data_IF_698422124518
#
_entry.id   IF_698422124518
#
_cell.length_a   1.000
_cell.length_b   1.000
_cell.length_c   1.000
_cell.angle_alpha   90.00
_cell.angle_beta   90.00
_cell.angle_gamma   90.00
#
_symmetry.space_group_name_H-M   'P 1'
#
loop_
_entity.id
_entity.type
_entity.pdbx_description
1 polymer ?
2 non-polymer ?
3 non-polymer ?
#
# COMPACT_ATOMS: atom_id res chain seq x y z
N UNK A 8 -10.95 25.77 20.24
CA UNK A 8 -10.72 24.53 20.97
C UNK A 8 -11.88 23.56 20.74
N UNK A 9 -11.71 22.65 19.78
CA UNK A 9 -12.74 21.70 19.40
C UNK A 9 -12.57 20.34 20.08
N UNK A 10 -11.89 20.29 21.22
CA UNK A 10 -11.67 19.02 21.90
C UNK A 10 -12.93 18.50 22.59
N UNK A 11 -13.93 19.34 22.79
CA UNK A 11 -15.19 18.91 23.35
C UNK A 11 -16.19 18.41 22.34
N UNK A 12 -15.78 18.20 21.09
CA UNK A 12 -16.71 17.84 20.03
C UNK A 12 -17.25 16.43 20.20
N UNK A 13 -16.36 15.46 20.42
CA UNK A 13 -16.78 14.07 20.51
C UNK A 13 -17.60 13.79 21.77
N UNK A 14 -17.36 14.55 22.83
CA UNK A 14 -18.22 14.45 24.01
C UNK A 14 -19.48 15.29 23.88
N UNK A 15 -19.47 16.29 22.99
CA UNK A 15 -20.70 17.02 22.67
C UNK A 15 -21.63 16.18 21.79
N UNK A 16 -21.09 15.23 21.05
CA UNK A 16 -21.88 14.33 20.21
C UNK A 16 -22.20 13.02 20.90
N UNK A 17 -21.71 12.81 22.12
CA UNK A 17 -21.92 11.54 22.80
C UNK A 17 -21.09 10.40 22.28
N UNK A 18 -19.99 10.69 21.58
CA UNK A 18 -19.14 9.66 21.01
C UNK A 18 -18.01 9.35 21.99
N UNK A 19 -17.78 8.10 22.35
CA UNK A 19 -16.69 7.77 23.27
C UNK A 19 -15.34 7.90 22.59
N UNK A 20 -14.30 7.76 23.40
CA UNK A 20 -12.94 7.86 22.92
C UNK A 20 -11.98 8.32 24.00
N UNK A 21 -10.69 8.34 23.69
CA UNK A 21 -9.70 8.77 24.67
C UNK A 21 -9.78 10.27 24.93
N UNK A 22 -9.46 10.66 26.15
CA UNK A 22 -9.51 12.06 26.54
C UNK A 22 -8.31 12.80 25.96
N UNK A 23 -8.52 13.87 25.19
CA UNK A 23 -7.40 14.55 24.57
C UNK A 23 -6.72 15.54 25.51
N UNK A 24 -5.41 15.68 25.31
CA UNK A 24 -4.61 16.68 26.00
C UNK A 24 -4.59 17.98 25.20
N UNK A 25 -4.38 19.13 25.84
CA UNK A 25 -4.31 20.39 25.10
C UNK A 25 -3.22 20.35 24.04
N UNK A 26 -3.52 20.96 22.89
CA UNK A 26 -2.62 21.02 21.75
C UNK A 26 -2.33 19.64 21.18
N UNK A 27 -1.77 18.74 22.01
CA UNK A 27 -1.33 17.45 21.50
C UNK A 27 -2.50 16.55 21.09
N UNK A 28 -3.59 16.59 21.86
CA UNK A 28 -4.71 15.70 21.59
C UNK A 28 -4.48 14.30 22.11
N UNK A 29 -4.48 13.31 21.20
CA UNK A 29 -4.22 11.92 21.58
C UNK A 29 -2.99 11.36 20.87
N UNK A 30 -2.10 12.22 20.38
CA UNK A 30 -0.94 11.75 19.64
C UNK A 30 0.06 11.05 20.54
N UNK A 31 0.03 11.31 21.85
CA UNK A 31 0.93 10.62 22.78
C UNK A 31 0.57 9.15 22.91
N UNK A 32 -0.66 8.75 22.56
CA UNK A 32 -1.01 7.35 22.55
C UNK A 32 -0.42 6.59 21.37
N UNK A 33 0.25 7.29 20.45
CA UNK A 33 0.90 6.65 19.31
C UNK A 33 2.25 6.05 19.66
N UNK A 34 2.62 6.02 20.93
CA UNK A 34 3.86 5.37 21.32
C UNK A 34 3.80 3.87 21.08
N UNK A 35 2.59 3.30 21.08
CA UNK A 35 2.41 1.90 20.71
C UNK A 35 2.35 1.73 19.20
N UNK A 36 1.90 2.74 18.47
CA UNK A 36 1.74 2.64 17.04
C UNK A 36 0.30 2.87 16.62
N UNK A 37 0.07 3.18 15.34
CA UNK A 37 -1.29 3.40 14.86
C UNK A 37 -2.11 2.12 14.93
N UNK A 38 -1.48 0.98 14.68
CA UNK A 38 -2.19 -0.29 14.69
C UNK A 38 -2.65 -0.64 16.10
N UNK A 39 -1.74 -0.59 17.08
CA UNK A 39 -2.10 -0.94 18.45
C UNK A 39 -3.08 0.07 19.04
N UNK A 40 -2.95 1.34 18.68
CA UNK A 40 -3.90 2.34 19.17
C UNK A 40 -5.31 2.09 18.62
N UNK A 41 -5.40 1.58 17.39
CA UNK A 41 -6.72 1.30 16.82
C UNK A 41 -7.31 0.02 17.41
N UNK A 42 -6.46 -0.96 17.75
CA UNK A 42 -6.97 -2.19 18.35
C UNK A 42 -7.40 -1.96 19.80
N UNK A 43 -6.66 -1.13 20.53
CA UNK A 43 -7.04 -0.83 21.91
C UNK A 43 -8.32 0.01 21.95
N UNK A 44 -8.49 0.92 21.01
CA UNK A 44 -9.69 1.75 20.99
C UNK A 44 -10.91 0.94 20.56
N UNK A 45 -10.77 0.10 19.53
CA UNK A 45 -11.89 -0.71 19.08
C UNK A 45 -12.30 -1.73 20.13
N UNK A 46 -11.38 -2.12 21.00
CA UNK A 46 -11.69 -3.10 22.04
C UNK A 46 -12.51 -2.49 23.17
N UNK A 47 -12.15 -1.29 23.63
CA UNK A 47 -12.80 -0.69 24.79
C UNK A 47 -13.88 0.31 24.44
N UNK A 48 -13.91 0.84 23.22
CA UNK A 48 -14.90 1.83 22.85
C UNK A 48 -15.99 1.33 21.91
N UNK A 49 -15.79 0.17 21.28
CA UNK A 49 -16.85 -0.44 20.50
C UNK A 49 -16.82 -0.16 19.02
N UNK A 50 -17.99 0.03 18.42
CA UNK A 50 -18.11 0.16 16.97
C UNK A 50 -17.69 1.53 16.47
N UNK A 51 -17.84 2.57 17.28
CA UNK A 51 -17.55 3.94 16.86
C UNK A 51 -16.88 4.68 18.02
N UNK A 52 -15.77 5.35 17.73
CA UNK A 52 -15.08 6.17 18.71
C UNK A 52 -14.40 7.33 17.99
N UNK A 53 -13.88 8.26 18.77
CA UNK A 53 -13.25 9.44 18.22
C UNK A 53 -12.02 9.84 19.02
N UNK A 54 -11.05 10.42 18.32
CA UNK A 54 -9.84 10.95 18.94
C UNK A 54 -9.41 12.19 18.18
N UNK A 55 -8.36 12.84 18.65
CA UNK A 55 -7.91 14.11 18.11
C UNK A 55 -6.44 14.02 17.73
N UNK A 56 -6.14 14.19 16.45
CA UNK A 56 -4.76 14.34 15.96
C UNK A 56 -4.38 15.81 16.12
N UNK A 57 -3.98 16.16 17.33
CA UNK A 57 -3.73 17.55 17.67
C UNK A 57 -5.03 18.28 17.93
N UNK A 58 -5.43 19.14 16.99
CA UNK A 58 -6.73 19.79 17.03
C UNK A 58 -7.70 19.23 16.00
N UNK A 59 -7.29 18.19 15.26
CA UNK A 59 -8.12 17.63 14.21
C UNK A 59 -8.92 16.46 14.76
N UNK A 60 -10.25 16.54 14.81
CA UNK A 60 -11.04 15.40 15.28
C UNK A 60 -11.10 14.32 14.21
N UNK A 61 -10.85 13.08 14.64
CA UNK A 61 -10.86 11.92 13.75
C UNK A 61 -11.87 10.91 14.30
N UNK A 62 -12.92 10.66 13.53
CA UNK A 62 -13.96 9.70 13.91
C UNK A 62 -13.70 8.38 13.21
N UNK A 63 -13.55 7.32 14.00
CA UNK A 63 -13.30 5.98 13.48
C UNK A 63 -14.59 5.18 13.49
N UNK A 64 -14.89 4.53 12.37
CA UNK A 64 -16.09 3.72 12.21
C UNK A 64 -15.68 2.30 11.86
N UNK A 65 -16.45 1.32 12.36
CA UNK A 65 -16.22 -0.07 12.06
C UNK A 65 -17.46 -0.79 11.55
N UNK A 66 -18.58 -0.09 11.39
CA UNK A 66 -19.81 -0.71 10.91
C UNK A 66 -19.70 -0.92 9.39
N UNK A 67 -19.89 -2.15 8.90
CA UNK A 67 -19.72 -2.39 7.46
C UNK A 67 -20.66 -1.56 6.59
N UNK A 68 -21.92 -1.40 6.99
CA UNK A 68 -22.83 -0.55 6.24
C UNK A 68 -22.41 0.92 6.32
N UNK A 69 -21.87 1.34 7.46
CA UNK A 69 -21.39 2.72 7.57
C UNK A 69 -20.12 2.93 6.77
N UNK A 70 -19.26 1.92 6.69
CA UNK A 70 -18.07 2.01 5.85
C UNK A 70 -18.47 2.06 4.38
N UNK A 71 -19.50 1.29 3.99
CA UNK A 71 -19.97 1.32 2.61
C UNK A 71 -20.55 2.68 2.24
N UNK A 72 -21.19 3.36 3.20
CA UNK A 72 -21.73 4.68 2.91
C UNK A 72 -20.62 5.70 2.69
N UNK A 73 -19.52 5.59 3.44
CA UNK A 73 -18.43 6.53 3.31
C UNK A 73 -17.60 6.25 2.06
N UNK A 74 -17.22 4.99 1.85
CA UNK A 74 -16.31 4.66 0.75
C UNK A 74 -17.02 4.59 -0.60
N UNK A 75 -18.29 4.18 -0.62
CA UNK A 75 -18.96 3.90 -1.90
C UNK A 75 -20.17 4.77 -2.19
N UNK A 76 -21.07 4.90 -1.22
CA UNK A 76 -22.36 5.55 -1.43
C UNK A 76 -22.14 7.06 -1.55
N UNK A 77 -21.85 7.70 -0.42
CA UNK A 77 -21.67 9.16 -0.40
C UNK A 77 -20.22 9.56 -0.62
N UNK A 78 -19.60 8.99 -1.64
CA UNK A 78 -18.20 9.30 -1.94
C UNK A 78 -18.07 10.64 -2.65
N UNK A 79 -18.78 10.80 -3.77
CA UNK A 79 -18.67 12.04 -4.54
C UNK A 79 -19.34 13.23 -3.87
N UNK A 80 -20.21 12.99 -2.88
CA UNK A 80 -20.97 14.05 -2.24
C UNK A 80 -20.35 14.54 -0.95
N UNK A 81 -19.86 13.65 -0.09
CA UNK A 81 -19.41 14.01 1.25
C UNK A 81 -17.97 13.58 1.48
N UNK A 82 -17.65 12.32 1.22
CA UNK A 82 -16.36 11.74 1.53
C UNK A 82 -15.58 11.53 0.23
N UNK A 83 -15.03 12.62 -0.29
CA UNK A 83 -14.34 12.61 -1.58
C UNK A 83 -12.83 12.58 -1.45
N UNK A 84 -12.28 13.25 -0.45
CA UNK A 84 -10.83 13.43 -0.35
C UNK A 84 -10.34 12.98 1.02
N UNK A 85 -9.04 12.68 1.08
CA UNK A 85 -8.37 12.37 2.33
C UNK A 85 -7.85 13.65 2.97
N UNK A 86 -7.34 13.52 4.20
CA UNK A 86 -6.86 14.69 4.90
C UNK A 86 -5.53 15.15 4.32
N UNK A 87 -5.29 16.46 4.29
CA UNK A 87 -4.04 16.98 3.72
C UNK A 87 -2.92 17.06 4.76
N UNK A 88 -1.72 16.73 4.31
CA UNK A 88 -0.52 16.86 5.11
C UNK A 88 0.18 18.19 4.78
N UNK A 89 1.44 18.32 5.15
CA UNK A 89 2.13 19.59 5.14
C UNK A 89 2.49 20.11 3.77
N UNK A 90 3.67 20.73 3.66
CA UNK A 90 4.06 21.35 2.39
C UNK A 90 4.18 20.36 1.25
N UNK A 91 3.26 20.45 0.29
CA UNK A 91 3.22 19.52 -0.82
C UNK A 91 3.90 20.06 -2.08
N UNK A 92 4.05 21.38 -2.21
CA UNK A 92 4.69 21.93 -3.39
C UNK A 92 3.83 21.72 -4.62
N UNK A 93 4.49 21.37 -5.73
CA UNK A 93 3.78 21.08 -6.97
C UNK A 93 3.10 19.73 -6.96
N UNK A 94 3.35 18.90 -5.95
CA UNK A 94 2.72 17.59 -5.82
C UNK A 94 1.25 17.66 -5.43
N UNK A 95 0.65 18.85 -5.37
CA UNK A 95 -0.78 18.95 -5.11
C UNK A 95 -1.61 18.39 -6.25
N UNK A 96 -1.01 18.20 -7.42
CA UNK A 96 -1.68 17.63 -8.58
C UNK A 96 -1.64 16.11 -8.61
N UNK A 97 -1.11 15.48 -7.55
CA UNK A 97 -1.12 14.03 -7.48
C UNK A 97 -2.55 13.52 -7.33
N UNK A 98 -2.83 12.39 -7.98
CA UNK A 98 -4.19 11.85 -7.98
C UNK A 98 -4.63 11.52 -6.55
N UNK A 99 -3.70 11.03 -5.73
CA UNK A 99 -4.03 10.70 -4.35
C UNK A 99 -4.13 11.93 -3.45
N UNK A 100 -3.50 13.04 -3.84
CA UNK A 100 -3.59 14.27 -3.07
C UNK A 100 -4.62 15.24 -3.66
N UNK A 101 -5.02 15.05 -4.92
CA UNK A 101 -6.04 15.89 -5.53
C UNK A 101 -7.36 15.76 -4.79
N UNK A 102 -8.21 16.78 -4.93
CA UNK A 102 -9.47 16.84 -4.20
C UNK A 102 -10.61 17.26 -5.13
N UNK A 103 -11.77 16.68 -4.89
CA UNK A 103 -13.05 17.09 -5.52
C UNK A 103 -12.93 16.89 -7.03
N UNK A 104 -13.40 17.86 -7.83
CA UNK A 104 -13.45 17.67 -9.28
C UNK A 104 -12.05 17.57 -9.89
N UNK A 105 -11.05 18.15 -9.22
CA UNK A 105 -9.67 18.00 -9.68
C UNK A 105 -9.24 16.53 -9.70
N UNK A 106 -9.69 15.76 -8.71
CA UNK A 106 -9.34 14.35 -8.65
C UNK A 106 -10.16 13.53 -9.64
N UNK A 107 -11.44 13.87 -9.82
CA UNK A 107 -12.29 13.14 -10.76
C UNK A 107 -11.73 13.19 -12.18
N UNK A 108 -11.10 14.30 -12.55
CA UNK A 108 -10.49 14.40 -13.87
C UNK A 108 -9.25 13.51 -13.98
N UNK A 109 -8.46 13.43 -12.91
CA UNK A 109 -7.26 12.60 -12.94
C UNK A 109 -7.59 11.12 -12.81
N UNK A 110 -8.58 10.78 -11.98
CA UNK A 110 -8.98 9.38 -11.85
C UNK A 110 -9.58 8.85 -13.14
N UNK A 111 -10.23 9.71 -13.92
CA UNK A 111 -10.76 9.29 -15.21
C UNK A 111 -9.69 9.25 -16.29
N UNK A 112 -8.68 10.13 -16.19
CA UNK A 112 -7.60 10.16 -17.17
C UNK A 112 -6.57 9.06 -16.96
N UNK A 113 -6.47 8.52 -15.74
CA UNK A 113 -5.49 7.49 -15.44
C UNK A 113 -6.10 6.10 -15.27
N UNK A 114 -7.42 5.99 -15.25
CA UNK A 114 -8.05 4.67 -15.17
C UNK A 114 -7.76 3.78 -16.38
N UNK A 115 -7.79 4.27 -17.62
CA UNK A 115 -7.47 3.37 -18.75
C UNK A 115 -6.05 2.82 -18.70
N UNK A 116 -5.14 3.44 -17.96
CA UNK A 116 -3.77 2.95 -17.87
C UNK A 116 -3.68 1.62 -17.13
N UNK A 117 -4.72 1.26 -16.37
CA UNK A 117 -4.75 0.01 -15.61
C UNK A 117 -5.82 -0.94 -16.14
N UNK A 118 -5.98 -0.98 -17.46
CA UNK A 118 -6.95 -1.88 -18.08
C UNK A 118 -6.41 -3.30 -18.13
N UNK A 119 -7.34 -4.27 -18.18
CA UNK A 119 -6.93 -5.66 -18.30
C UNK A 119 -6.15 -5.92 -19.58
N UNK A 120 -6.43 -5.15 -20.63
CA UNK A 120 -5.70 -5.28 -21.87
C UNK A 120 -4.32 -4.63 -21.79
N UNK A 121 -4.26 -3.46 -21.15
CA UNK A 121 -2.98 -2.78 -20.99
C UNK A 121 -2.07 -3.53 -20.03
N UNK A 122 -2.64 -4.15 -18.99
CA UNK A 122 -1.83 -4.85 -18.01
C UNK A 122 -1.23 -6.13 -18.60
N UNK A 123 -2.01 -6.85 -19.42
CA UNK A 123 -1.48 -8.05 -20.07
C UNK A 123 -0.29 -7.72 -20.97
N UNK A 124 -0.25 -6.49 -21.49
CA UNK A 124 0.91 -6.04 -22.25
C UNK A 124 2.13 -5.80 -21.37
N UNK A 125 1.94 -5.60 -20.07
CA UNK A 125 3.04 -5.35 -19.14
C UNK A 125 3.59 -6.63 -18.52
N UNK A 126 2.92 -7.77 -18.72
CA UNK A 126 3.40 -9.02 -18.12
C UNK A 126 4.78 -9.43 -18.66
N UNK A 127 5.04 -9.41 -19.96
CA UNK A 127 6.39 -9.82 -20.42
C UNK A 127 7.50 -8.92 -19.91
N UNK A 128 7.22 -7.64 -19.64
CA UNK A 128 8.26 -6.74 -19.17
C UNK A 128 8.65 -7.06 -17.74
N UNK A 129 7.67 -7.23 -16.86
CA UNK A 129 7.96 -7.47 -15.46
C UNK A 129 8.34 -8.91 -15.18
N UNK A 130 8.04 -9.83 -16.10
CA UNK A 130 8.52 -11.20 -15.97
C UNK A 130 10.00 -11.31 -16.34
N UNK A 131 10.52 -10.36 -17.13
CA UNK A 131 11.94 -10.34 -17.44
C UNK A 131 12.77 -10.16 -16.17
N UNK A 132 12.36 -9.21 -15.32
CA UNK A 132 13.04 -9.00 -14.05
C UNK A 132 12.74 -10.09 -13.03
N UNK A 133 11.67 -10.85 -13.24
CA UNK A 133 11.49 -12.07 -12.46
C UNK A 133 12.62 -13.06 -12.69
N UNK A 134 13.15 -13.10 -13.92
CA UNK A 134 14.35 -13.88 -14.19
C UNK A 134 15.57 -13.21 -13.57
N UNK A 135 15.63 -11.88 -13.63
CA UNK A 135 16.75 -11.16 -13.03
C UNK A 135 16.76 -11.32 -11.52
N UNK A 136 15.57 -11.37 -10.91
CA UNK A 136 15.49 -11.60 -9.47
C UNK A 136 16.03 -12.98 -9.09
N UNK A 137 15.73 -13.99 -9.92
CA UNK A 137 16.28 -15.32 -9.69
C UNK A 137 17.78 -15.32 -9.92
N UNK A 138 18.26 -14.51 -10.87
CA UNK A 138 19.70 -14.45 -11.14
C UNK A 138 20.45 -13.91 -9.93
N UNK A 139 19.93 -12.83 -9.33
CA UNK A 139 20.51 -12.33 -8.09
C UNK A 139 20.22 -13.25 -6.91
N UNK A 140 19.15 -14.04 -6.98
CA UNK A 140 18.85 -14.99 -5.91
C UNK A 140 19.81 -16.19 -5.97
N UNK A 141 20.02 -16.74 -7.16
CA UNK A 141 20.91 -17.89 -7.29
C UNK A 141 22.32 -17.57 -6.81
N UNK A 142 22.78 -16.34 -7.03
CA UNK A 142 24.08 -15.92 -6.52
C UNK A 142 24.06 -15.80 -5.01
N UNK A 143 23.07 -15.09 -4.46
CA UNK A 143 22.94 -14.98 -3.02
C UNK A 143 22.46 -16.27 -2.38
N UNK A 144 22.06 -17.27 -3.17
CA UNK A 144 21.87 -18.62 -2.66
C UNK A 144 23.16 -19.44 -2.73
N UNK A 145 23.94 -19.27 -3.81
CA UNK A 145 25.22 -19.96 -3.89
C UNK A 145 26.28 -19.30 -3.03
N UNK A 146 26.09 -18.04 -2.64
CA UNK A 146 26.99 -17.43 -1.67
C UNK A 146 26.82 -18.03 -0.28
N UNK A 147 25.75 -18.79 -0.06
CA UNK A 147 25.60 -19.61 1.13
C UNK A 147 25.49 -18.88 2.45
N UNK A 148 24.56 -17.95 2.55
CA UNK A 148 24.30 -17.24 3.80
C UNK A 148 22.92 -16.62 3.74
N UNK A 149 22.31 -16.31 4.88
CA UNK A 149 20.95 -15.75 4.89
C UNK A 149 20.86 -14.48 4.06
N UNK A 150 19.69 -14.28 3.45
CA UNK A 150 19.45 -13.21 2.50
C UNK A 150 18.44 -12.24 3.10
N UNK A 151 18.74 -10.95 3.02
CA UNK A 151 17.79 -9.91 3.41
C UNK A 151 16.80 -9.69 2.27
N UNK A 152 15.52 -9.97 2.53
CA UNK A 152 14.53 -9.97 1.46
C UNK A 152 14.27 -8.56 0.93
N UNK A 153 14.23 -7.56 1.81
CA UNK A 153 13.88 -6.21 1.38
C UNK A 153 14.92 -5.62 0.43
N UNK A 154 16.13 -6.18 0.37
CA UNK A 154 17.12 -5.72 -0.59
C UNK A 154 16.83 -6.26 -1.99
N UNK A 155 16.66 -7.58 -2.10
CA UNK A 155 16.38 -8.17 -3.41
C UNK A 155 14.98 -7.81 -3.88
N UNK A 156 14.02 -7.72 -2.97
CA UNK A 156 12.67 -7.32 -3.34
C UNK A 156 12.59 -5.82 -3.61
N UNK A 157 13.34 -5.01 -2.87
CA UNK A 157 13.40 -3.59 -3.18
C UNK A 157 14.04 -3.31 -4.52
N UNK A 158 15.07 -4.08 -4.87
CA UNK A 158 15.67 -3.94 -6.19
C UNK A 158 14.72 -4.44 -7.28
N UNK A 159 14.03 -5.55 -7.03
CA UNK A 159 13.07 -6.06 -8.01
C UNK A 159 11.94 -5.06 -8.22
N UNK A 160 11.35 -4.57 -7.12
CA UNK A 160 10.28 -3.59 -7.24
C UNK A 160 10.76 -2.31 -7.93
N UNK A 161 12.02 -1.95 -7.72
CA UNK A 161 12.57 -0.77 -8.39
C UNK A 161 12.72 -1.02 -9.89
N UNK A 162 13.22 -2.20 -10.28
CA UNK A 162 13.39 -2.50 -11.70
C UNK A 162 12.05 -2.60 -12.40
N UNK A 163 11.04 -3.18 -11.73
CA UNK A 163 9.71 -3.27 -12.32
C UNK A 163 9.11 -1.88 -12.51
N UNK A 164 9.36 -0.98 -11.57
CA UNK A 164 8.82 0.37 -11.66
C UNK A 164 9.42 1.11 -12.84
N UNK A 165 10.75 1.12 -12.94
CA UNK A 165 11.42 1.92 -13.97
C UNK A 165 11.04 1.45 -15.36
N UNK A 166 10.95 0.13 -15.57
CA UNK A 166 10.63 -0.38 -16.89
C UNK A 166 9.16 -0.17 -17.24
N UNK A 167 8.27 -0.21 -16.24
CA UNK A 167 6.85 -0.01 -16.50
C UNK A 167 6.45 1.45 -16.51
N UNK A 168 7.13 2.30 -15.74
CA UNK A 168 6.79 3.72 -15.70
C UNK A 168 7.49 4.52 -16.79
N UNK A 169 8.71 4.13 -17.18
CA UNK A 169 9.44 4.85 -18.22
C UNK A 169 10.16 3.95 -19.21
N UNK A 170 10.47 2.70 -18.87
CA UNK A 170 11.18 1.81 -19.77
C UNK A 170 12.68 1.82 -19.65
N UNK A 171 13.23 2.53 -18.66
CA UNK A 171 14.68 2.57 -18.44
C UNK A 171 15.08 1.26 -17.78
N UNK A 172 15.55 0.31 -18.57
CA UNK A 172 15.88 -1.02 -18.09
C UNK A 172 17.21 -0.98 -17.35
N UNK A 173 17.17 -1.19 -16.03
CA UNK A 173 18.35 -1.23 -15.19
C UNK A 173 18.29 -2.50 -14.34
N UNK A 174 19.44 -2.89 -13.81
CA UNK A 174 19.56 -3.95 -12.81
C UNK A 174 19.91 -3.27 -11.50
N UNK A 175 18.88 -2.89 -10.74
CA UNK A 175 19.06 -2.02 -9.58
C UNK A 175 20.02 -2.64 -8.56
N UNK A 176 19.96 -3.96 -8.38
CA UNK A 176 20.85 -4.60 -7.41
C UNK A 176 22.27 -4.70 -7.96
N UNK A 177 22.42 -4.97 -9.25
CA UNK A 177 23.73 -5.06 -9.88
C UNK A 177 24.24 -3.74 -10.42
N UNK A 178 23.37 -2.72 -10.50
CA UNK A 178 23.76 -1.35 -10.84
C UNK A 178 23.33 -0.39 -9.74
N UNK A 179 23.81 -0.58 -8.50
CA UNK A 179 23.37 0.31 -7.41
C UNK A 179 24.12 1.63 -7.35
N UNK A 180 25.23 1.77 -8.09
CA UNK A 180 25.91 3.06 -8.14
C UNK A 180 25.03 4.11 -8.81
N UNK A 181 24.25 3.72 -9.81
CA UNK A 181 23.20 4.55 -10.40
C UNK A 181 21.87 3.92 -10.05
N UNK A 182 21.26 4.26 -8.91
CA UNK A 182 20.03 3.55 -8.51
C UNK A 182 18.86 3.70 -9.47
N UNK A 183 18.48 4.90 -9.94
CA UNK A 183 18.95 6.21 -9.52
C UNK A 183 18.04 6.77 -8.44
N UNK A 184 17.22 5.89 -7.86
CA UNK A 184 16.28 6.27 -6.82
C UNK A 184 16.65 5.58 -5.51
N UNK A 185 17.71 6.05 -4.87
CA UNK A 185 18.01 5.68 -3.49
C UNK A 185 17.22 6.52 -2.50
N UNK A 186 16.29 7.33 -2.98
CA UNK A 186 15.51 8.23 -2.15
C UNK A 186 14.54 7.45 -1.27
N UNK A 197 8.41 10.90 11.88
CA UNK A 197 8.01 11.42 13.18
C UNK A 197 8.67 12.76 13.57
N UNK A 198 10.02 12.87 13.49
CA UNK A 198 10.66 14.10 13.97
C UNK A 198 10.22 15.43 13.36
N UNK A 199 9.30 15.38 12.40
CA UNK A 199 8.72 16.56 11.76
C UNK A 199 7.23 16.46 11.53
N UNK A 200 6.77 15.27 11.13
CA UNK A 200 5.34 15.08 10.86
C UNK A 200 4.53 15.07 12.15
N UNK A 201 5.13 14.67 13.27
CA UNK A 201 4.47 14.84 14.55
C UNK A 201 4.28 16.31 14.88
N UNK A 202 5.28 17.14 14.56
CA UNK A 202 5.16 18.57 14.77
C UNK A 202 4.25 19.24 13.74
N UNK A 203 4.22 18.72 12.52
CA UNK A 203 3.43 19.35 11.46
C UNK A 203 1.94 19.14 11.71
N UNK A 204 1.54 18.00 12.27
CA UNK A 204 0.12 17.78 12.54
C UNK A 204 -0.35 18.52 13.78
N UNK A 205 0.51 18.66 14.79
CA UNK A 205 0.15 19.46 15.96
C UNK A 205 0.24 20.95 15.64
N UNK A 206 1.10 21.32 14.69
CA UNK A 206 1.25 22.70 14.24
C UNK A 206 0.90 22.77 12.76
N UNK A 207 -0.40 22.69 12.42
CA UNK A 207 -0.79 22.84 11.00
C UNK A 207 -0.70 24.27 10.52
N UNK A 208 -0.61 25.24 11.43
CA UNK A 208 -0.50 26.64 11.05
C UNK A 208 0.86 26.98 10.45
N UNK A 209 1.84 26.08 10.54
CA UNK A 209 3.16 26.30 9.97
C UNK A 209 3.29 25.74 8.57
N UNK A 210 2.24 25.13 8.03
CA UNK A 210 2.27 24.53 6.70
C UNK A 210 2.38 25.60 5.62
N UNK A 211 1.54 26.66 5.63
CA UNK A 211 1.70 27.70 4.60
C UNK A 211 3.05 28.40 4.63
N UNK A 212 3.72 28.42 5.78
CA UNK A 212 5.04 29.03 5.85
C UNK A 212 6.05 28.20 5.07
N UNK A 213 5.99 26.88 5.20
CA UNK A 213 6.92 26.01 4.49
C UNK A 213 6.63 26.01 2.99
N UNK A 214 5.37 26.21 2.59
CA UNK A 214 5.04 26.23 1.17
C UNK A 214 5.60 27.48 0.50
N UNK A 215 5.51 28.63 1.16
CA UNK A 215 6.00 29.87 0.57
C UNK A 215 7.52 29.92 0.55
N UNK A 216 8.18 29.09 1.36
CA UNK A 216 9.63 28.98 1.36
C UNK A 216 10.13 27.91 0.39
N UNK A 217 9.27 27.45 -0.52
CA UNK A 217 9.56 26.38 -1.47
C UNK A 217 9.96 25.07 -0.80
N UNK A 218 9.72 24.95 0.50
CA UNK A 218 10.04 23.73 1.24
C UNK A 218 8.91 22.73 1.01
N UNK A 219 9.27 21.45 0.91
CA UNK A 219 8.31 20.37 0.74
C UNK A 219 8.66 19.24 1.69
N UNK A 220 7.64 18.43 2.02
CA UNK A 220 7.86 17.26 2.86
C UNK A 220 8.79 16.28 2.15
N UNK A 221 8.67 16.17 0.84
CA UNK A 221 9.63 15.41 0.06
C UNK A 221 10.89 16.24 -0.18
N UNK A 222 12.06 15.60 -0.27
CA UNK A 222 13.26 16.35 -0.64
C UNK A 222 13.08 17.07 -1.96
N UNK A 223 12.90 18.39 -1.89
CA UNK A 223 12.54 19.17 -3.07
C UNK A 223 13.63 19.14 -4.13
N UNK A 224 14.90 18.97 -3.73
CA UNK A 224 15.99 18.91 -4.70
C UNK A 224 15.88 17.69 -5.62
N UNK A 225 15.01 16.75 -5.26
CA UNK A 225 14.75 15.64 -6.14
C UNK A 225 13.64 16.06 -7.06
N UNK A 226 13.04 15.14 -7.80
CA UNK A 226 11.94 15.47 -8.73
C UNK A 226 12.55 16.15 -9.94
N UNK A 227 13.26 17.26 -9.71
CA UNK A 227 13.79 18.04 -10.82
C UNK A 227 14.72 17.25 -11.73
N UNK A 228 15.46 16.28 -11.18
CA UNK A 228 16.33 15.45 -12.02
C UNK A 228 15.56 14.31 -12.68
N UNK A 229 14.41 13.92 -12.13
CA UNK A 229 13.55 12.95 -12.79
C UNK A 229 12.64 13.59 -13.82
N UNK A 230 12.45 14.91 -13.75
CA UNK A 230 11.55 15.59 -14.68
C UNK A 230 12.23 15.93 -16.00
N UNK A 231 13.47 16.41 -15.95
CA UNK A 231 14.18 16.76 -17.18
C UNK A 231 14.46 15.55 -18.05
N UNK A 232 14.35 14.34 -17.51
CA UNK A 232 14.49 13.14 -18.34
C UNK A 232 13.24 12.90 -19.19
N UNK A 233 12.09 13.40 -18.74
CA UNK A 233 10.87 13.23 -19.53
C UNK A 233 10.79 14.24 -20.68
N UNK A 234 11.59 15.30 -20.64
CA UNK A 234 11.59 16.29 -21.71
C UNK A 234 12.28 15.80 -22.97
N UNK A 235 13.19 14.84 -22.85
CA UNK A 235 13.92 14.31 -24.00
C UNK A 235 13.31 13.05 -24.60
N UNK A 236 12.61 12.25 -23.79
CA UNK A 236 12.07 10.98 -24.26
C UNK A 236 10.60 11.04 -24.65
N UNK A 237 9.83 11.99 -24.11
CA UNK A 237 8.43 12.10 -24.48
C UNK A 237 8.25 12.50 -25.95
N UNK A 238 9.19 13.28 -26.48
CA UNK A 238 9.13 13.71 -27.88
C UNK A 238 10.33 13.17 -28.65
N UNK A 239 11.55 13.62 -28.35
CA UNK A 239 12.73 13.15 -29.06
C UNK A 239 13.06 11.71 -28.67
N UNK A 247 7.13 3.14 -30.12
CA UNK A 247 6.52 1.82 -30.21
C UNK A 247 6.60 1.08 -28.87
N UNK A 248 7.32 1.66 -27.92
CA UNK A 248 7.49 1.06 -26.61
C UNK A 248 6.28 1.35 -25.73
N UNK A 249 5.97 0.40 -24.84
CA UNK A 249 4.81 0.49 -23.96
C UNK A 249 5.28 0.61 -22.53
N UNK A 250 4.70 1.55 -21.80
CA UNK A 250 4.98 1.77 -20.38
C UNK A 250 3.91 2.71 -19.85
N UNK A 251 4.01 3.04 -18.55
CA UNK A 251 3.06 3.96 -17.95
C UNK A 251 3.14 5.35 -18.58
N UNK A 252 4.34 5.77 -18.97
CA UNK A 252 4.51 7.11 -19.54
C UNK A 252 3.83 7.20 -20.91
N UNK A 253 4.13 6.25 -21.80
CA UNK A 253 3.57 6.30 -23.15
C UNK A 253 2.05 6.21 -23.14
N UNK A 254 1.48 5.57 -22.13
CA UNK A 254 0.02 5.48 -22.03
C UNK A 254 -0.62 6.77 -21.54
N UNK A 255 0.14 7.64 -20.90
CA UNK A 255 -0.38 8.91 -20.42
C UNK A 255 -0.28 10.03 -21.46
N UNK A 256 0.68 9.92 -22.39
CA UNK A 256 0.86 10.96 -23.39
C UNK A 256 -0.24 10.92 -24.44
N UNK A 257 -0.78 9.72 -24.71
CA UNK A 257 -1.78 9.59 -25.76
C UNK A 257 -3.05 10.35 -25.44
N UNK A 258 -3.35 10.56 -24.16
CA UNK A 258 -4.55 11.30 -23.75
C UNK A 258 -4.41 12.78 -24.07
N UNK A 268 -10.62 18.14 -19.86
CA UNK A 268 -9.68 18.73 -20.81
C UNK A 268 -8.33 18.03 -20.72
N UNK A 269 -7.43 18.34 -21.66
CA UNK A 269 -6.15 17.66 -21.74
C UNK A 269 -5.29 17.96 -20.52
N UNK A 270 -4.23 17.16 -20.36
CA UNK A 270 -3.34 17.28 -19.22
C UNK A 270 -2.25 18.31 -19.46
N UNK A 271 -1.47 18.57 -18.42
CA UNK A 271 -0.32 19.45 -18.47
C UNK A 271 0.96 18.64 -18.37
N UNK A 272 2.08 19.28 -18.76
CA UNK A 272 3.36 18.61 -18.68
C UNK A 272 3.79 18.37 -17.24
N UNK A 273 3.56 19.37 -16.37
CA UNK A 273 3.87 19.20 -14.96
C UNK A 273 2.91 18.22 -14.29
N UNK A 274 1.67 18.13 -14.79
CA UNK A 274 0.74 17.14 -14.27
C UNK A 274 1.21 15.72 -14.60
N UNK A 275 1.85 15.54 -15.75
CA UNK A 275 2.36 14.22 -16.10
C UNK A 275 3.50 13.80 -15.19
N UNK A 276 4.28 14.76 -14.68
CA UNK A 276 5.41 14.45 -13.83
C UNK A 276 4.94 14.03 -12.43
N UNK A 277 3.90 14.69 -11.92
CA UNK A 277 3.45 14.43 -10.55
C UNK A 277 2.88 13.03 -10.41
N UNK A 278 2.18 12.54 -11.44
CA UNK A 278 1.58 11.22 -11.34
C UNK A 278 2.62 10.12 -11.42
N UNK A 279 3.67 10.32 -12.22
CA UNK A 279 4.72 9.31 -12.32
C UNK A 279 5.52 9.21 -11.02
N UNK A 280 5.59 10.30 -10.25
CA UNK A 280 6.28 10.24 -8.97
C UNK A 280 5.46 9.44 -7.96
N UNK A 281 4.14 9.62 -7.96
CA UNK A 281 3.30 8.89 -7.03
C UNK A 281 3.20 7.42 -7.41
N UNK A 282 3.46 7.07 -8.67
CA UNK A 282 3.46 5.66 -9.06
C UNK A 282 4.70 4.95 -8.55
N UNK A 283 5.83 5.66 -8.44
CA UNK A 283 7.04 5.05 -7.92
C UNK A 283 6.94 4.85 -6.42
N UNK A 284 6.44 5.85 -5.70
CA UNK A 284 6.30 5.73 -4.25
C UNK A 284 5.31 4.63 -3.88
N UNK A 285 4.24 4.49 -4.65
CA UNK A 285 3.21 3.50 -4.36
C UNK A 285 3.57 2.10 -4.84
N UNK A 286 4.60 1.96 -5.67
CA UNK A 286 4.95 0.66 -6.20
C UNK A 286 6.23 0.10 -5.63
N UNK A 287 7.01 0.94 -4.95
CA UNK A 287 8.32 0.51 -4.42
C UNK A 287 8.16 -0.06 -3.01
N UNK A 288 7.82 0.79 -2.05
CA UNK A 288 7.73 0.34 -0.66
C UNK A 288 6.61 -0.67 -0.45
N UNK A 289 5.57 -0.61 -1.27
CA UNK A 289 4.43 -1.51 -1.10
C UNK A 289 4.72 -2.91 -1.61
N UNK A 290 5.28 -3.01 -2.82
CA UNK A 290 5.55 -4.32 -3.40
C UNK A 290 6.62 -5.07 -2.60
N UNK A 291 7.66 -4.36 -2.16
CA UNK A 291 8.75 -5.03 -1.44
C UNK A 291 8.31 -5.48 -0.06
N UNK A 292 7.55 -4.64 0.65
CA UNK A 292 7.15 -5.00 2.01
C UNK A 292 6.18 -6.17 2.02
N UNK A 293 5.18 -6.16 1.14
CA UNK A 293 4.22 -7.26 1.09
C UNK A 293 4.91 -8.56 0.70
N UNK A 294 5.79 -8.50 -0.30
CA UNK A 294 6.58 -9.68 -0.66
C UNK A 294 7.46 -10.13 0.49
N UNK A 295 7.89 -9.20 1.34
CA UNK A 295 8.68 -9.58 2.51
C UNK A 295 7.81 -10.27 3.55
N UNK A 296 6.60 -9.79 3.76
CA UNK A 296 5.69 -10.44 4.70
C UNK A 296 5.26 -11.81 4.19
N UNK A 297 5.09 -11.93 2.86
CA UNK A 297 4.63 -13.21 2.29
C UNK A 297 5.70 -14.28 2.47
N UNK A 298 6.94 -13.99 2.09
CA UNK A 298 8.01 -14.96 2.23
C UNK A 298 8.32 -15.29 3.68
N UNK A 299 8.01 -14.37 4.60
CA UNK A 299 8.11 -14.70 6.02
C UNK A 299 7.06 -15.72 6.42
N UNK A 300 5.83 -15.55 5.93
CA UNK A 300 4.77 -16.50 6.24
C UNK A 300 5.02 -17.85 5.56
N UNK A 301 5.62 -17.84 4.37
CA UNK A 301 5.89 -19.09 3.67
C UNK A 301 7.03 -19.86 4.33
N UNK A 302 8.08 -19.16 4.74
CA UNK A 302 9.21 -19.84 5.39
C UNK A 302 8.83 -20.35 6.77
N UNK A 303 7.96 -19.64 7.48
CA UNK A 303 7.49 -20.11 8.78
C UNK A 303 6.38 -21.13 8.68
N UNK A 304 5.84 -21.37 7.49
CA UNK A 304 4.82 -22.40 7.25
C UNK A 304 5.25 -23.19 6.02
N UNK A 305 6.16 -24.16 6.19
CA UNK A 305 6.61 -24.93 5.03
C UNK A 305 5.50 -25.72 4.34
N UNK A 306 4.47 -26.11 5.08
CA UNK A 306 3.33 -26.80 4.47
C UNK A 306 2.63 -25.90 3.45
N UNK A 307 2.50 -24.61 3.77
CA UNK A 307 1.93 -23.68 2.81
C UNK A 307 2.89 -23.46 1.64
N UNK A 308 4.19 -23.38 1.93
CA UNK A 308 5.18 -23.23 0.87
C UNK A 308 5.28 -24.50 0.02
N UNK A 309 5.14 -25.67 0.66
CA UNK A 309 5.14 -26.91 -0.09
C UNK A 309 3.92 -27.02 -1.00
N UNK A 310 2.75 -26.68 -0.47
CA UNK A 310 1.53 -26.76 -1.27
C UNK A 310 1.52 -25.73 -2.39
N UNK A 311 2.06 -24.54 -2.13
CA UNK A 311 2.08 -23.50 -3.15
C UNK A 311 3.03 -23.86 -4.28
N UNK A 312 4.20 -24.41 -3.96
CA UNK A 312 5.14 -24.83 -4.99
C UNK A 312 4.59 -25.98 -5.82
N UNK A 313 3.77 -26.85 -5.21
CA UNK A 313 3.14 -27.93 -5.98
C UNK A 313 2.11 -27.38 -6.96
N UNK A 314 1.34 -26.38 -6.55
CA UNK A 314 0.39 -25.76 -7.47
C UNK A 314 1.11 -24.99 -8.57
N UNK A 315 2.20 -24.31 -8.23
CA UNK A 315 2.98 -23.59 -9.24
C UNK A 315 3.55 -24.57 -10.26
N UNK A 316 4.04 -25.71 -9.80
CA UNK A 316 4.55 -26.72 -10.73
C UNK A 316 3.43 -27.37 -11.53
N UNK A 317 2.22 -27.42 -10.98
CA UNK A 317 1.11 -28.04 -11.69
C UNK A 317 0.62 -27.18 -12.84
N UNK A 318 0.40 -25.89 -12.57
CA UNK A 318 -0.07 -24.99 -13.62
C UNK A 318 1.05 -24.70 -14.62
N UNK A 319 2.28 -24.56 -14.12
CA UNK A 319 3.45 -24.30 -14.96
C UNK A 319 4.39 -25.50 -14.88
N UNK A 320 4.27 -26.47 -15.77
CA UNK A 320 5.13 -27.66 -15.69
C UNK A 320 6.57 -27.34 -16.09
N UNK A 321 7.51 -27.89 -15.31
CA UNK A 321 8.94 -27.81 -15.61
C UNK A 321 9.42 -26.36 -15.66
N UNK A 322 9.11 -25.60 -14.61
CA UNK A 322 9.52 -24.20 -14.48
C UNK A 322 9.08 -23.39 -15.70
N UNK A 323 7.83 -23.59 -16.12
CA UNK A 323 7.32 -22.89 -17.28
C UNK A 323 7.19 -21.40 -16.99
N UNK A 324 7.36 -20.56 -18.01
CA UNK A 324 7.26 -19.11 -17.80
C UNK A 324 5.84 -18.70 -17.45
N UNK A 325 5.68 -17.87 -16.43
CA UNK A 325 4.33 -17.44 -16.03
C UNK A 325 3.79 -16.40 -16.99
N UNK A 326 2.50 -16.52 -17.29
CA UNK A 326 1.79 -15.61 -18.20
C UNK A 326 0.67 -14.91 -17.43
N UNK A 327 -0.01 -14.00 -18.12
CA UNK A 327 -1.12 -13.28 -17.51
C UNK A 327 -2.27 -14.21 -17.17
N UNK A 328 -2.65 -15.07 -18.12
CA UNK A 328 -3.76 -15.99 -17.88
C UNK A 328 -3.38 -17.08 -16.89
N UNK A 329 -2.09 -17.41 -16.79
CA UNK A 329 -1.65 -18.42 -15.84
C UNK A 329 -1.77 -17.92 -14.41
N UNK A 330 -1.40 -16.67 -14.16
CA UNK A 330 -1.45 -16.12 -12.81
C UNK A 330 -2.88 -16.08 -12.29
N UNK A 331 -3.82 -15.66 -13.14
CA UNK A 331 -5.22 -15.59 -12.75
C UNK A 331 -5.88 -16.96 -12.60
N UNK A 332 -5.13 -18.05 -12.72
CA UNK A 332 -5.68 -19.39 -12.50
C UNK A 332 -5.25 -19.99 -11.17
N UNK A 333 -4.03 -19.71 -10.71
CA UNK A 333 -3.54 -20.25 -9.45
C UNK A 333 -4.36 -19.67 -8.30
N UNK A 334 -5.22 -20.51 -7.70
CA UNK A 334 -6.08 -20.05 -6.63
C UNK A 334 -5.35 -20.04 -5.28
N UNK A 335 -4.54 -21.06 -5.01
CA UNK A 335 -3.84 -21.09 -3.74
C UNK A 335 -2.82 -19.96 -3.63
N UNK A 336 -2.27 -19.52 -4.76
CA UNK A 336 -1.42 -18.33 -4.75
C UNK A 336 -2.22 -17.10 -4.39
N UNK A 337 -3.45 -16.99 -4.89
CA UNK A 337 -4.31 -15.87 -4.52
C UNK A 337 -4.70 -15.93 -3.05
N UNK A 338 -4.91 -17.14 -2.53
CA UNK A 338 -5.25 -17.29 -1.12
C UNK A 338 -4.09 -16.90 -0.22
N UNK A 339 -2.85 -17.15 -0.66
CA UNK A 339 -1.69 -16.78 0.14
C UNK A 339 -1.50 -15.27 0.13
N UNK A 340 -1.66 -14.64 -1.03
CA UNK A 340 -1.49 -13.19 -1.12
C UNK A 340 -2.58 -12.47 -0.34
N UNK A 341 -3.83 -12.98 -0.41
CA UNK A 341 -4.93 -12.32 0.28
C UNK A 341 -4.79 -12.46 1.80
N UNK A 342 -4.32 -13.62 2.28
CA UNK A 342 -4.24 -13.84 3.71
C UNK A 342 -3.10 -13.07 4.34
N UNK A 343 -2.00 -12.84 3.60
CA UNK A 343 -0.92 -12.04 4.13
C UNK A 343 -1.31 -10.56 4.16
N UNK A 344 -2.06 -10.10 3.15
CA UNK A 344 -2.55 -8.73 3.18
C UNK A 344 -3.53 -8.49 4.31
N UNK A 345 -4.21 -9.55 4.78
CA UNK A 345 -5.07 -9.41 5.95
C UNK A 345 -4.25 -9.15 7.19
N UNK A 346 -3.19 -9.95 7.41
CA UNK A 346 -2.35 -9.75 8.58
C UNK A 346 -1.58 -8.44 8.50
N UNK A 347 -1.24 -7.98 7.30
CA UNK A 347 -0.43 -6.78 7.12
C UNK A 347 -1.02 -5.91 6.01
N UNK A 348 -2.12 -5.20 6.30
CA UNK A 348 -2.57 -4.15 5.37
C UNK A 348 -1.69 -2.92 5.49
N UNK A 349 -0.70 -2.80 4.60
CA UNK A 349 0.35 -1.80 4.75
C UNK A 349 -0.18 -0.37 4.78
N UNK A 350 -1.43 -0.15 4.41
CA UNK A 350 -2.02 1.18 4.54
C UNK A 350 -2.55 1.42 5.94
N UNK A 351 -2.94 0.36 6.65
CA UNK A 351 -3.36 0.43 8.05
C UNK A 351 -4.73 1.09 8.17
N UNK A 352 -4.89 2.28 7.58
CA UNK A 352 -6.11 3.05 7.73
C UNK A 352 -6.63 3.52 6.39
N UNK A 353 -7.96 3.66 6.31
CA UNK A 353 -8.64 4.33 5.22
C UNK A 353 -9.27 5.59 5.76
N UNK A 354 -9.03 6.72 5.11
CA UNK A 354 -9.46 8.02 5.63
C UNK A 354 -10.18 8.83 4.56
N UNK A 355 -11.24 9.51 4.99
CA UNK A 355 -11.99 10.43 4.15
C UNK A 355 -12.33 11.67 4.97
N UNK A 356 -12.43 12.80 4.30
CA UNK A 356 -12.74 14.08 4.93
C UNK A 356 -14.21 14.39 4.72
N UNK A 357 -14.93 14.63 5.83
CA UNK A 357 -16.34 14.99 5.76
C UNK A 357 -16.47 16.41 5.24
N UNK A 358 -17.04 16.57 4.05
CA UNK A 358 -17.09 17.87 3.38
C UNK A 358 -18.21 18.76 3.91
N UNK A 359 -19.21 18.22 4.58
CA UNK A 359 -20.33 19.02 5.08
C UNK A 359 -21.06 18.22 6.15
N UNK A 360 -21.92 18.93 6.90
CA UNK A 360 -22.73 18.30 7.91
C UNK A 360 -23.69 17.30 7.29
N UNK A 361 -23.54 16.03 7.65
CA UNK A 361 -24.34 14.95 7.09
C UNK A 361 -24.74 14.00 8.22
N UNK A 362 -25.53 12.99 7.86
CA UNK A 362 -26.01 11.99 8.81
C UNK A 362 -26.06 10.65 8.08
N UNK A 363 -25.11 9.76 8.40
CA UNK A 363 -24.94 8.50 7.70
C UNK A 363 -25.37 7.35 8.62
N UNK A 364 -26.29 6.53 8.14
CA UNK A 364 -26.67 5.27 8.79
C UNK A 364 -27.06 5.46 10.26
N UNK A 365 -27.55 6.64 10.61
CA UNK A 365 -28.10 6.89 11.92
C UNK A 365 -27.25 7.72 12.86
N UNK A 366 -26.14 8.28 12.41
CA UNK A 366 -25.31 9.13 13.25
C UNK A 366 -24.93 10.39 12.48
N UNK A 367 -24.78 11.49 13.21
CA UNK A 367 -24.49 12.79 12.61
C UNK A 367 -22.99 13.00 12.51
N UNK A 368 -22.53 13.43 11.34
CA UNK A 368 -21.12 13.69 11.10
C UNK A 368 -20.95 15.16 10.74
N UNK A 369 -20.39 15.97 11.64
CA UNK A 369 -20.20 17.40 11.33
C UNK A 369 -19.11 17.61 10.29
N UNK A 370 -19.10 18.81 9.73
CA UNK A 370 -18.15 19.15 8.67
C UNK A 370 -16.73 19.24 9.23
N UNK A 371 -15.76 18.81 8.42
CA UNK A 371 -14.36 18.89 8.77
C UNK A 371 -13.82 17.70 9.54
N UNK A 372 -14.66 16.74 9.90
CA UNK A 372 -14.23 15.58 10.66
C UNK A 372 -13.65 14.54 9.71
N UNK A 373 -12.47 14.02 10.06
CA UNK A 373 -11.81 12.99 9.27
C UNK A 373 -12.39 11.64 9.67
N UNK A 374 -13.10 10.99 8.76
CA UNK A 374 -13.65 9.66 8.98
C UNK A 374 -12.58 8.63 8.63
N UNK A 375 -12.25 7.77 9.59
CA UNK A 375 -11.17 6.81 9.43
C UNK A 375 -11.70 5.39 9.58
N UNK A 376 -11.22 4.50 8.71
CA UNK A 376 -11.56 3.08 8.75
C UNK A 376 -10.32 2.33 9.19
N UNK A 377 -10.29 1.77 10.41
CA UNK A 377 -9.10 1.02 10.86
C UNK A 377 -8.98 -0.33 10.17
N UNK A 378 -8.33 -0.35 9.00
CA UNK A 378 -8.23 -1.59 8.24
C UNK A 378 -7.46 -2.66 9.00
N UNK A 379 -6.39 -2.27 9.69
CA UNK A 379 -5.61 -3.24 10.47
C UNK A 379 -6.44 -3.81 11.61
N UNK A 380 -7.15 -2.95 12.34
CA UNK A 380 -7.94 -3.43 13.47
C UNK A 380 -9.10 -4.30 13.03
N UNK A 381 -9.69 -4.01 11.87
CA UNK A 381 -10.79 -4.83 11.37
C UNK A 381 -10.29 -6.19 10.87
N UNK A 382 -9.09 -6.23 10.30
CA UNK A 382 -8.54 -7.49 9.79
C UNK A 382 -8.14 -8.46 10.89
N UNK A 383 -8.15 -8.03 12.15
CA UNK A 383 -7.78 -8.87 13.28
C UNK A 383 -8.88 -8.85 14.34
N UNK A 384 -10.13 -8.79 13.90
CA UNK A 384 -11.27 -8.75 14.81
C UNK A 384 -11.89 -10.13 14.90
N UNK A 385 -12.02 -10.72 16.09
CA UNK A 385 -12.68 -12.03 16.20
C UNK A 385 -14.15 -12.03 15.78
N UNK A 386 -14.75 -10.86 15.57
CA UNK A 386 -16.13 -10.81 15.10
C UNK A 386 -16.27 -11.39 13.70
N UNK A 387 -15.22 -11.30 12.89
CA UNK A 387 -15.27 -11.76 11.50
C UNK A 387 -14.21 -12.78 11.14
N UNK A 388 -13.20 -13.00 12.00
CA UNK A 388 -12.10 -13.89 11.69
C UNK A 388 -11.87 -14.83 12.86
N UNK A 389 -11.70 -16.12 12.56
CA UNK A 389 -11.38 -17.12 13.57
C UNK A 389 -9.86 -17.24 13.68
N UNK A 390 -9.34 -17.11 14.91
CA UNK A 390 -7.91 -17.09 15.18
C UNK A 390 -7.26 -16.00 14.33
N UNK A 391 -7.45 -14.73 14.68
CA UNK A 391 -6.96 -13.65 13.81
C UNK A 391 -5.46 -13.61 13.67
N UNK A 392 -4.71 -13.97 14.72
CA UNK A 392 -3.26 -13.92 14.66
C UNK A 392 -2.66 -15.09 13.89
N UNK A 393 -3.47 -16.07 13.48
CA UNK A 393 -2.98 -17.23 12.75
C UNK A 393 -2.94 -16.96 11.25
N UNK A 394 -1.98 -17.59 10.59
CA UNK A 394 -1.83 -17.51 9.14
C UNK A 394 -2.51 -18.74 8.54
N UNK A 395 -3.76 -18.57 8.13
CA UNK A 395 -4.59 -19.66 7.60
C UNK A 395 -5.08 -19.26 6.22
N UNK A 396 -4.35 -19.64 5.16
CA UNK A 396 -4.78 -19.25 3.80
C UNK A 396 -6.14 -19.78 3.40
N UNK A 397 -6.67 -20.78 4.10
CA UNK A 397 -7.96 -21.36 3.75
C UNK A 397 -9.14 -20.45 4.05
N UNK A 398 -8.91 -19.26 4.61
CA UNK A 398 -10.01 -18.31 4.76
C UNK A 398 -10.53 -17.82 3.42
N UNK A 399 -9.66 -17.79 2.40
CA UNK A 399 -10.01 -17.23 1.10
C UNK A 399 -10.20 -18.30 0.03
N UNK A 400 -10.43 -19.55 0.43
CA UNK A 400 -10.83 -20.57 -0.52
C UNK A 400 -12.22 -20.26 -1.06
N UNK A 401 -12.56 -20.88 -2.19
CA UNK A 401 -13.84 -20.61 -2.83
C UNK A 401 -15.03 -21.02 -1.98
N UNK A 402 -14.81 -21.77 -0.90
CA UNK A 402 -15.90 -22.11 0.01
C UNK A 402 -16.15 -21.00 1.02
N UNK A 403 -15.08 -20.43 1.60
CA UNK A 403 -15.20 -19.44 2.65
C UNK A 403 -15.02 -18.00 2.16
N UNK A 404 -14.70 -17.81 0.88
CA UNK A 404 -14.54 -16.45 0.38
C UNK A 404 -15.87 -15.72 0.29
N UNK A 405 -16.97 -16.45 0.15
CA UNK A 405 -18.29 -15.82 0.07
C UNK A 405 -18.75 -15.29 1.42
N UNK A 406 -18.17 -15.77 2.52
CA UNK A 406 -18.58 -15.37 3.86
C UNK A 406 -17.71 -14.26 4.43
N UNK A 407 -17.02 -13.51 3.57
CA UNK A 407 -16.12 -12.43 3.99
C UNK A 407 -16.72 -11.12 3.53
N UNK A 408 -16.89 -10.20 4.49
CA UNK A 408 -17.48 -8.90 4.18
C UNK A 408 -16.49 -8.07 3.37
N UNK A 409 -16.88 -7.55 2.20
CA UNK A 409 -15.94 -6.76 1.39
C UNK A 409 -15.57 -5.42 2.01
N UNK A 410 -16.19 -5.03 3.14
CA UNK A 410 -15.84 -3.79 3.81
C UNK A 410 -15.16 -4.02 5.15
N UNK A 411 -15.09 -5.26 5.62
CA UNK A 411 -14.21 -5.58 6.75
C UNK A 411 -12.80 -5.88 6.26
N UNK A 412 -12.68 -6.49 5.08
CA UNK A 412 -11.39 -6.81 4.47
C UNK A 412 -11.18 -5.86 3.30
N UNK A 413 -10.46 -4.76 3.55
CA UNK A 413 -10.18 -3.74 2.54
C UNK A 413 -8.68 -3.45 2.52
N UNK A 414 -7.89 -4.33 1.91
CA UNK A 414 -6.44 -4.04 1.78
C UNK A 414 -6.13 -3.01 0.71
N UNK A 415 -7.07 -2.76 -0.21
CA UNK A 415 -6.89 -1.75 -1.26
C UNK A 415 -7.96 -0.67 -1.19
N UNK A 416 -8.63 -0.53 -0.05
CA UNK A 416 -9.73 0.41 0.02
C UNK A 416 -10.95 -0.10 -0.74
N UNK A 417 -11.88 0.82 -0.99
CA UNK A 417 -13.08 0.49 -1.73
C UNK A 417 -13.71 1.78 -2.22
N UNK A 418 -14.60 1.63 -3.20
CA UNK A 418 -15.32 2.76 -3.76
C UNK A 418 -14.57 3.40 -4.90
N UNK A 419 -15.03 4.58 -5.34
CA UNK A 419 -14.37 5.25 -6.48
C UNK A 419 -12.93 5.65 -6.22
N UNK A 420 -12.54 5.84 -4.96
CA UNK A 420 -11.18 6.25 -4.61
C UNK A 420 -10.40 5.10 -3.97
N UNK A 421 -10.59 3.89 -4.48
CA UNK A 421 -9.80 2.75 -4.04
C UNK A 421 -8.42 2.80 -4.69
N UNK A 422 -7.62 1.76 -4.45
CA UNK A 422 -6.29 1.68 -5.03
C UNK A 422 -6.41 1.50 -6.53
N UNK A 423 -6.02 2.52 -7.30
CA UNK A 423 -6.10 2.44 -8.75
C UNK A 423 -5.09 1.46 -9.32
N UNK A 424 -4.04 1.12 -8.56
CA UNK A 424 -3.06 0.17 -9.01
C UNK A 424 -3.16 -1.16 -8.29
N UNK A 425 -4.38 -1.55 -7.93
CA UNK A 425 -4.59 -2.81 -7.22
C UNK A 425 -4.27 -4.00 -8.12
N UNK A 426 -4.85 -4.04 -9.31
CA UNK A 426 -4.63 -5.18 -10.19
C UNK A 426 -3.20 -5.22 -10.72
N UNK A 427 -2.56 -4.06 -10.87
CA UNK A 427 -1.15 -4.05 -11.28
C UNK A 427 -0.26 -4.59 -10.18
N UNK A 428 -0.54 -4.22 -8.92
CA UNK A 428 0.26 -4.71 -7.81
C UNK A 428 0.09 -6.21 -7.60
N UNK A 429 -1.15 -6.70 -7.68
CA UNK A 429 -1.39 -8.12 -7.52
C UNK A 429 -0.70 -8.93 -8.60
N UNK A 430 -0.76 -8.47 -9.85
CA UNK A 430 -0.10 -9.18 -10.94
C UNK A 430 1.42 -9.08 -10.81
N UNK A 431 1.92 -7.93 -10.36
CA UNK A 431 3.37 -7.77 -10.21
C UNK A 431 3.92 -8.64 -9.09
N UNK A 432 3.21 -8.71 -7.96
CA UNK A 432 3.70 -9.49 -6.83
C UNK A 432 3.61 -10.99 -7.11
N UNK A 433 2.53 -11.43 -7.75
CA UNK A 433 2.36 -12.86 -8.01
C UNK A 433 3.38 -13.36 -9.04
N UNK A 434 3.65 -12.56 -10.08
CA UNK A 434 4.62 -12.97 -11.08
C UNK A 434 6.02 -13.14 -10.50
N UNK A 435 6.32 -12.41 -9.43
CA UNK A 435 7.59 -12.61 -8.73
C UNK A 435 7.54 -13.85 -7.84
N UNK A 436 6.41 -14.07 -7.16
CA UNK A 436 6.29 -15.22 -6.28
C UNK A 436 6.41 -16.53 -7.04
N UNK A 437 5.97 -16.57 -8.30
CA UNK A 437 6.03 -17.81 -9.08
C UNK A 437 7.48 -18.13 -9.45
N UNK A 438 8.18 -17.17 -10.06
CA UNK A 438 9.55 -17.43 -10.48
C UNK A 438 10.48 -17.64 -9.29
N UNK A 439 10.17 -17.02 -8.15
CA UNK A 439 11.01 -17.20 -6.96
C UNK A 439 10.83 -18.60 -6.39
N UNK A 440 9.58 -19.05 -6.26
CA UNK A 440 9.30 -20.37 -5.72
C UNK A 440 9.51 -21.49 -6.73
N UNK A 441 9.61 -21.17 -8.03
CA UNK A 441 9.92 -22.19 -9.02
C UNK A 441 11.34 -22.71 -8.90
N UNK A 442 12.21 -21.98 -8.20
CA UNK A 442 13.63 -22.35 -8.12
C UNK A 442 14.16 -22.49 -6.70
N UNK A 443 13.50 -21.94 -5.69
CA UNK A 443 14.08 -21.90 -4.35
C UNK A 443 13.03 -22.26 -3.30
N UNK A 444 13.51 -22.88 -2.22
CA UNK A 444 12.74 -23.08 -1.02
C UNK A 444 13.32 -22.20 0.09
N UNK A 445 12.45 -21.74 0.98
CA UNK A 445 12.81 -20.74 1.98
C UNK A 445 12.59 -21.30 3.38
N UNK A 446 13.64 -21.31 4.18
CA UNK A 446 13.61 -21.76 5.56
C UNK A 446 14.12 -20.65 6.48
N UNK A 447 13.63 -20.60 7.72
CA UNK A 447 14.10 -19.56 8.65
C UNK A 447 15.57 -19.76 9.01
N UNK A 448 16.12 -18.74 9.68
CA UNK A 448 17.50 -18.74 10.12
C UNK A 448 17.57 -18.39 11.60
N UNK A 449 18.79 -18.38 12.14
CA UNK A 449 18.98 -18.00 13.53
C UNK A 449 18.68 -16.53 13.76
N UNK A 450 18.86 -15.70 12.74
CA UNK A 450 18.63 -14.26 12.85
C UNK A 450 17.19 -13.88 12.53
N UNK A 451 16.37 -14.83 12.09
CA UNK A 451 14.98 -14.53 11.76
C UNK A 451 14.21 -14.19 13.03
N UNK A 452 13.57 -13.02 13.03
CA UNK A 452 12.82 -12.53 14.19
C UNK A 452 11.50 -13.27 14.26
N UNK A 453 11.42 -14.25 15.15
CA UNK A 453 10.22 -15.06 15.35
C UNK A 453 9.81 -14.92 16.82
N UNK A 454 8.60 -14.42 17.12
CA UNK A 454 7.62 -13.92 16.17
C UNK A 454 8.01 -12.57 15.57
N UNK A 455 7.43 -12.23 14.42
CA UNK A 455 7.77 -10.98 13.74
C UNK A 455 7.19 -9.79 14.51
N UNK A 456 8.07 -8.86 14.89
CA UNK A 456 7.65 -7.68 15.63
C UNK A 456 7.44 -6.49 14.69
N UNK A 457 6.20 -6.03 14.61
CA UNK A 457 5.85 -4.89 13.74
C UNK A 457 6.59 -3.64 14.18
N UNK A 458 7.16 -2.93 13.21
CA UNK A 458 7.89 -1.70 13.49
C UNK A 458 7.01 -0.68 14.22
N UNK A 459 7.32 -0.43 15.48
CA UNK A 459 6.56 0.52 16.30
C UNK A 459 6.51 1.90 15.64
N UNK A 460 7.23 2.03 14.53
CA UNK A 460 7.28 3.30 13.81
C UNK A 460 5.94 3.67 13.22
N UNK A 461 5.97 4.44 12.14
CA UNK A 461 4.76 4.88 11.48
C UNK A 461 4.40 3.94 10.34
N UNK A 462 5.42 3.37 9.71
CA UNK A 462 5.22 2.45 8.61
C UNK A 462 4.88 1.02 9.01
N UNK A 463 3.96 0.40 8.27
CA UNK A 463 3.54 -0.97 8.56
C UNK A 463 4.59 -1.97 8.09
N UNK A 464 5.68 -2.12 8.84
CA UNK A 464 6.75 -3.06 8.47
C UNK A 464 7.23 -3.84 9.70
N UNK A 465 8.29 -4.66 9.57
CA UNK A 465 8.71 -5.38 10.77
C UNK A 465 9.91 -4.71 11.43
N UNK A 466 9.99 -4.81 12.76
CA UNK A 466 11.10 -4.22 13.51
C UNK A 466 12.43 -4.50 12.84
N UNK A 467 12.83 -5.77 12.85
CA UNK A 467 14.08 -6.17 12.24
C UNK A 467 13.80 -6.77 10.89
N UNK A 468 14.56 -6.40 9.91
CA UNK A 468 14.31 -6.89 8.55
C UNK A 468 14.38 -8.41 8.47
N UNK A 469 13.60 -8.97 7.57
CA UNK A 469 13.45 -10.42 7.46
C UNK A 469 14.68 -11.00 6.79
N UNK A 470 15.24 -12.05 7.39
CA UNK A 470 16.37 -12.79 6.84
C UNK A 470 16.01 -14.26 6.84
N UNK A 471 16.23 -14.92 5.70
CA UNK A 471 15.84 -16.32 5.54
C UNK A 471 16.92 -17.06 4.77
N UNK A 472 16.86 -18.39 4.83
CA UNK A 472 17.75 -19.24 4.06
C UNK A 472 17.11 -19.59 2.72
N UNK A 473 17.91 -19.52 1.66
CA UNK A 473 17.43 -19.74 0.30
C UNK A 473 18.19 -20.93 -0.26
N UNK A 474 17.49 -22.04 -0.47
CA UNK A 474 18.08 -23.26 -0.99
C UNK A 474 17.57 -23.52 -2.41
N UNK A 475 18.48 -23.95 -3.28
CA UNK A 475 18.12 -24.26 -4.66
C UNK A 475 17.42 -25.61 -4.74
N UNK A 476 16.37 -25.68 -5.56
CA UNK A 476 15.61 -26.91 -5.72
C UNK A 476 16.32 -27.88 -6.67
X LIG B 1 -4.61 4.10 -2.91
X LIG B 1 -3.20 -0.18 -1.07
X LIG B 1 0.09 -0.60 -4.62
X LIG B 1 -1.47 3.54 -6.57
X LIG B 1 -4.51 2.99 -2.10
X LIG B 1 -5.29 2.73 -0.91
X LIG B 1 -4.91 1.56 -0.39
X LIG B 1 -3.87 1.02 -1.24
X LIG B 1 -5.49 0.89 0.87
X LIG B 1 -6.38 3.66 -0.32
X LIG B 1 -7.74 3.27 -0.90
X LIG B 1 -8.81 4.17 -0.32
X LIG B 1 -10.01 3.88 -0.52
X LIG B 1 -8.45 5.18 0.35
X LIG B 1 -2.19 -0.67 -1.87
X LIG B 1 -1.49 -1.94 -1.68
X LIG B 1 -0.58 -2.05 -2.67
X LIG B 1 -0.68 -0.87 -3.50
X LIG B 1 -1.82 -2.91 -0.53
X LIG B 1 0.43 -3.19 -2.96
X LIG B 1 0.55 -4.32 -2.24
X LIG B 1 -0.10 0.44 -5.50
X LIG B 1 0.52 0.57 -6.80
X LIG B 1 0.09 1.73 -7.35
X LIG B 1 -0.81 2.35 -6.40
X LIG B 1 1.50 -0.48 -7.38
X LIG B 1 0.42 2.36 -8.72
X LIG B 1 1.25 1.85 -9.64
X LIG B 1 -2.43 4.08 -5.74
X LIG B 1 -3.07 5.36 -5.88
X LIG B 1 -3.93 5.52 -4.87
X LIG B 1 -3.87 4.33 -4.04
X LIG B 1 -2.79 6.38 -7.02
X LIG B 1 -4.84 6.75 -4.62
X LIG B 1 -6.04 6.68 -5.56
X LIG B 1 -6.90 7.91 -5.37
X LIG B 1 -7.83 8.11 -6.19
X LIG B 1 -6.64 8.68 -4.41
X LIG B 1 -3.65 1.92 -2.27
X LIG B 1 -1.66 -0.05 -2.97
X LIG B 1 -0.90 1.54 -5.29
X LIG B 1 -2.94 3.48 -4.61
X LIG B 1 -2.27 1.73 -3.78
X LIG C 1 -0.49 12.70 10.44
X LIG C 1 0.63 11.06 11.77
X LIG C 1 -0.54 12.41 7.89
X LIG C 1 -1.17 13.06 5.33
X LIG C 1 -1.28 13.59 7.64
X LIG C 1 -2.09 9.05 7.57
X LIG C 1 -1.55 6.89 9.22
X LIG C 1 -0.73 8.88 7.99
X LIG C 1 -3.14 8.17 7.97
X LIG C 1 -2.88 7.08 8.81
X LIG C 1 -0.50 7.75 8.81
X LIG C 1 0.91 7.63 9.18
X LIG C 1 3.60 7.53 9.80
X LIG C 1 1.41 6.62 10.02
X LIG C 1 2.76 6.56 10.34
X LIG C 1 3.03 8.51 8.98
X LIG C 1 0.58 10.83 9.27
X LIG C 1 -0.10 12.25 11.71
X LIG C 1 0.95 10.37 10.58
X LIG C 1 -0.16 12.01 9.26
X LIG C 1 -1.63 13.94 6.33
X LIG C 1 -0.43 11.91 5.66
X LIG C 1 5.22 10.57 5.21
X LIG C 1 3.81 10.81 7.24
X LIG C 1 2.90 9.91 5.40
X LIG C 1 4.08 10.03 4.64
X LIG C 1 5.03 10.93 6.55
X LIG C 1 1.71 9.35 4.77
X LIG C 1 -0.60 8.31 3.78
X LIG C 1 1.65 8.88 3.43
X LIG C 1 0.47 8.34 2.89
X LIG C 1 -0.41 8.78 5.10
X LIG C 1 -2.00 7.75 3.43
X LIG C 1 -2.92 7.60 1.08
X LIG C 1 -2.11 6.41 -1.00
X LIG C 1 0.29 4.79 -2.04
X LIG C 1 -0.53 4.08 -2.96
X LIG C 1 -0.31 2.12 -1.74
X LIG C 1 0.52 2.79 -0.77
X LIG C 1 1.72 8.55 8.61
X LIG C 1 2.67 10.31 6.69
X LIG C 1 -0.09 11.57 6.92
X LIG C 1 0.71 9.27 5.65
X LIG C 1 -2.89 8.26 2.39
X LIG C 1 0.88 9.95 7.50
X LIG C 1 -2.13 6.41 0.52
X LIG C 1 0.43 6.28 -2.40
X LIG C 1 0.82 4.14 -0.90
X LIG C 1 -0.80 2.77 -2.81
X LIG C 1 -3.67 8.07 0.26
X LIG C 1 -0.85 7.26 -1.81
#
# INVERSE_FOLDING_TARGET
>A
MAYLYGTHSHGLFKKLGIPGPTPLPFLGNILSYHKGFCMFDMECHKKYGKVWGFYDGQQPVLAITDPDMIKTVLVKECYSVFTNRRPFGPVGFMKSAISIAEDEEWKRLRSLLSPTFTSGKLKEMVPIIAQYGDVLVRNLRREAETGKPVTLKDVFGAYSMDVITSTSFGVNIDSLNNPQDPFVENTKKLLRFDFLDPFFLSITVFPFLIPILEVLNICVFPREVTNFLRKSVKRMKESRLEDTQKHRVDFLQLMIDSQNSKETESHKALSDLELVAQSIIFIFAGYETTSSVLSFIMYELATHPDVQQKLQEEIDAVLPNKAPPTYDTVLQMEYLDMVVNETLRLFPIAMRLERVCKKDVEINGMFIPKGVVVMIPSYALHRDPKYWTEPEKFLPERFSKKNKDNIDPYIYTPFGSGPRNCIGMRFALMNMKLALIRVLQNFSFKPCKETQIPLKLSLGGLLQPEKPVVLKVESRDGTVSGAHHHH
>B hetero
1 HEM CHA CHB CHC CHD C1A C2A C3A C4A CMA CAA CBA CGA O1A O2A C1B C2B C3B C4B CMB CAB CBB C1C C2C C3C C4C CMC CAC CBC C1D C2D C3D C4D CMD CAD CBD CGD O1D O2D NA NB NC ND FE
>C hetero
1 O3L C19 C20 C21 C22 C24 C01 C02 C03 C04 C05 C06 C08 C09 C11 C12 C13 C15 C16 C17 C18 C25 C26 C27 C28 C29 C30 C31 C32 C33 C35 C36 C37 C38 C40 C42 C45 C47 C49 C50 N10 N14 N23 N34 N39 IR07 C41 C44 C51 N48 O46 S43
#
